data_IF_912189126197
#
_entry.id   IF_912189126197
#
_cell.length_a   1.000
_cell.length_b   1.000
_cell.length_c   1.000
_cell.angle_alpha   90.00
_cell.angle_beta   90.00
_cell.angle_gamma   90.00
#
_symmetry.space_group_name_H-M   'P 1'
#
loop_
_entity.id
_entity.type
_entity.pdbx_description
1 polymer ?
#
# COMPACT_ATOMS: atom_id res chain seq x y z
N UNK A 1 -12.58 16.58 13.67
CA UNK A 1 -13.49 15.59 13.82
C UNK A 1 -12.75 15.17 14.60
N UNK A 2 -13.27 14.50 16.07
CA UNK A 2 -12.59 14.28 17.03
C UNK A 2 -12.86 12.59 16.91
N UNK A 3 -14.03 12.31 16.52
CA UNK A 3 -14.86 10.86 16.77
C UNK A 3 -14.72 9.75 15.48
N UNK A 4 -14.73 8.61 15.82
CA UNK A 4 -15.32 7.38 14.85
C UNK A 4 -16.19 8.11 13.80
N UNK A 5 -17.41 8.43 14.68
CA UNK A 5 -19.00 9.09 13.72
C UNK A 5 -18.69 9.90 13.23
N UNK A 6 -18.19 10.97 13.85
CA UNK A 6 -17.93 12.06 13.27
C UNK A 6 -17.17 12.03 11.75
N UNK A 7 -16.00 11.15 11.86
CA UNK A 7 -15.76 11.07 10.17
C UNK A 7 -16.27 10.50 9.59
N UNK A 8 -17.12 9.42 10.07
CA UNK A 8 -17.78 8.48 9.02
C UNK A 8 -19.26 9.24 8.55
N UNK A 9 -19.94 10.27 9.45
CA UNK A 9 -20.71 11.52 8.93
C UNK A 9 -20.46 12.25 7.81
N UNK A 10 -19.52 12.58 8.27
CA UNK A 10 -18.50 13.80 6.69
C UNK A 10 -18.06 12.80 5.53
N UNK A 11 -17.71 11.54 5.44
CA UNK A 11 -17.71 10.88 3.83
C UNK A 11 -18.96 10.70 3.59
N UNK A 12 -20.04 10.44 5.05
CA UNK A 12 -21.29 9.81 3.73
C UNK A 12 -22.22 11.05 3.23
N UNK A 13 -21.80 12.64 4.31
CA UNK A 13 -22.30 13.79 3.78
C UNK A 13 -21.34 14.08 2.45
N UNK A 14 -20.30 14.21 2.07
CA UNK A 14 -19.24 14.51 1.19
C UNK A 14 -18.50 14.06 0.13
N UNK A 15 -18.84 12.79 0.13
CA UNK A 15 -17.93 11.97 -0.99
C UNK A 15 -19.26 10.82 -1.43
N UNK A 16 -18.84 10.37 -2.64
CA UNK A 16 -19.51 9.44 -3.11
C UNK A 16 -18.33 8.35 -3.46
N UNK A 17 -18.55 7.02 -3.26
CA UNK A 17 -17.54 5.85 -3.33
C UNK A 17 -18.15 5.74 -5.03
N UNK A 18 -16.60 5.68 -5.75
CA UNK A 18 -16.55 5.29 -6.98
C UNK A 18 -15.97 4.09 -7.39
N UNK A 19 -15.45 3.47 -6.32
CA UNK A 19 -14.99 1.64 -6.68
C UNK A 19 -14.79 1.39 -4.84
N UNK A 20 -15.15 0.17 -4.67
CA UNK A 20 -14.98 -0.47 -3.76
C UNK A 20 -14.64 -1.90 -3.55
N UNK A 21 -14.09 -2.60 -3.20
CA UNK A 21 -13.61 -3.97 -3.01
C UNK A 21 -12.63 -4.50 -1.80
N UNK A 22 -13.07 -5.79 -1.75
CA UNK A 22 -12.54 -6.63 -0.45
C UNK A 22 -11.98 -7.86 -1.50
N UNK A 23 -10.47 -8.03 -1.55
CA UNK A 23 -10.30 -8.71 -2.62
C UNK A 23 -9.67 -10.18 -1.70
N UNK A 24 -10.22 -11.02 -1.83
CA UNK A 24 -9.51 -12.40 -1.25
C UNK A 24 -8.81 -13.09 -2.37
N UNK A 25 -7.93 -13.98 -1.88
CA UNK A 25 -7.72 -14.91 -2.78
C UNK A 25 -8.48 -16.13 -3.13
N UNK A 26 -8.49 -16.34 -4.27
CA UNK A 26 -9.32 -17.22 -5.08
C UNK A 26 -10.70 -16.71 -5.63
N UNK A 27 -11.08 -15.53 -6.29
CA UNK A 27 -11.66 -15.02 -6.64
C UNK A 27 -11.42 -14.67 -8.01
N UNK A 28 -12.28 -14.76 -8.81
CA UNK A 28 -12.11 -15.05 -10.28
C UNK A 28 -11.69 -13.21 -10.87
N UNK A 29 -11.09 -13.42 -11.11
CA UNK A 29 -10.46 -11.80 -11.94
C UNK A 29 -11.87 -11.16 -12.98
N UNK A 30 -11.31 -9.81 -12.93
CA UNK A 30 -12.58 -8.87 -13.11
C UNK A 30 -11.52 -7.98 -13.82
N UNK A 31 -11.67 -7.89 -15.06
CA UNK A 31 -11.33 -6.72 -16.36
C UNK A 31 -12.36 -5.36 -16.26
N UNK A 32 -11.75 -4.64 -16.02
CA UNK A 32 -11.75 -2.97 -15.90
C UNK A 32 -11.00 -2.09 -16.45
N UNK A 33 -11.76 -0.94 -17.13
CA UNK A 33 -11.15 -0.22 -18.36
C UNK A 33 -12.19 -0.21 -19.81
N UNK A 34 -11.18 0.74 -20.61
CA UNK A 34 -12.17 -0.02 -22.24
C UNK A 34 -10.80 -0.12 -22.73
N UNK A 35 -11.92 -1.32 -23.89
CA UNK A 35 -10.17 -1.49 -24.90
C UNK A 35 -10.28 -0.44 -26.03
N UNK A 36 -10.98 0.40 -25.59
CA UNK A 36 -10.32 1.75 -27.33
C UNK A 36 -8.57 1.97 -26.91
N UNK A 37 -8.46 2.74 -25.96
CA UNK A 37 -7.09 3.33 -25.99
C UNK A 37 -6.96 3.22 -24.50
N UNK A 38 -5.38 3.37 -24.42
CA UNK A 38 -4.62 3.30 -23.25
C UNK A 38 -4.92 4.76 -22.59
N UNK A 39 -5.65 4.74 -20.94
CA UNK A 39 -6.25 5.42 -20.31
C UNK A 39 -5.11 6.35 -19.75
N UNK A 40 -3.72 6.70 -19.85
CA UNK A 40 -2.58 7.37 -19.53
C UNK A 40 -1.93 7.54 -20.56
N UNK A 41 -1.80 7.41 -21.88
CA UNK A 41 -1.27 7.95 -23.17
C UNK A 41 -1.98 8.05 -24.42
N UNK A 42 -3.25 7.94 -24.11
CA UNK A 42 -4.28 7.88 -25.42
C UNK A 42 -4.01 7.57 -26.31
N UNK A 43 -3.10 7.04 -26.62
CA UNK A 43 -2.86 5.53 -27.71
C UNK A 43 -3.55 4.79 -28.56
N UNK A 44 -3.68 4.35 -29.04
CA UNK A 44 -4.48 3.09 -29.43
C UNK A 44 -4.30 1.65 -29.70
N UNK A 45 -4.91 0.58 -30.24
CA UNK A 45 -4.20 -0.42 -30.46
C UNK A 45 -3.20 -0.28 -32.01
N UNK A 46 -3.09 0.53 -32.68
CA UNK A 46 -3.05 0.94 -33.91
C UNK A 46 -1.09 1.77 -33.27
N UNK A 47 -1.04 2.51 -32.39
CA UNK A 47 0.09 2.82 -32.01
C UNK A 47 0.60 2.17 -30.46
N UNK A 48 -0.19 1.36 -30.04
CA UNK A 48 0.49 0.43 -28.77
C UNK A 48 0.13 -0.64 -28.78
N UNK A 49 0.31 -1.33 -27.90
CA UNK A 49 0.13 -3.20 -27.64
C UNK A 49 -0.41 -3.35 -26.25
N UNK A 50 -1.52 -4.06 -25.84
CA UNK A 50 -2.06 -4.71 -24.52
C UNK A 50 -1.54 -5.53 -24.26
N UNK A 51 -0.35 -6.21 -24.41
CA UNK A 51 -0.52 -7.68 -24.31
C UNK A 51 0.08 -8.14 -23.10
N UNK A 52 0.19 -7.76 -22.00
CA UNK A 52 1.05 -7.57 -21.29
C UNK A 52 -0.80 -7.76 -20.15
N UNK A 53 -0.74 -8.41 -18.85
CA UNK A 53 -1.70 -8.69 -17.98
C UNK A 53 -1.25 -7.44 -17.35
N UNK A 54 -1.78 -6.36 -17.32
CA UNK A 54 -1.87 -5.10 -16.01
C UNK A 54 -2.98 -4.88 -15.40
N UNK A 55 -1.91 -5.09 -14.05
CA UNK A 55 -2.76 -5.49 -12.82
C UNK A 55 -3.25 -3.50 -12.64
N UNK A 56 -4.32 -3.37 -12.64
CA UNK A 56 -5.02 -2.13 -11.97
C UNK A 56 -4.31 -2.29 -10.40
N UNK A 57 -4.60 -2.84 -9.58
CA UNK A 57 -3.97 -3.02 -8.24
C UNK A 57 -2.91 -3.75 -8.24
N UNK A 58 -1.11 -3.16 -8.22
CA UNK A 58 -0.17 -3.63 -8.04
C UNK A 58 -0.48 -6.12 -6.87
N UNK A 59 -0.17 -6.43 -8.21
CA UNK A 59 -0.13 -7.61 -7.52
C UNK A 59 0.28 -7.95 -6.19
N UNK A 60 1.33 -7.31 -5.93
CA UNK A 60 2.18 -7.67 -4.85
C UNK A 60 1.66 -6.89 -3.42
N UNK A 61 0.44 -6.40 -3.47
CA UNK A 61 -0.66 -5.85 -2.59
C UNK A 61 -1.60 -6.69 -1.98
N UNK A 62 -1.28 -7.83 -2.82
CA UNK A 62 -2.62 -9.43 -2.51
C UNK A 62 -3.82 -9.14 -4.14
N UNK A 63 -3.80 -8.11 -4.98
CA UNK A 63 -4.84 -8.05 -5.85
C UNK A 63 -4.32 -9.19 -6.67
N UNK A 64 -5.64 -10.22 -6.82
CA UNK A 64 -5.42 -11.30 -8.03
C UNK A 64 -6.47 -11.01 -8.92
N UNK A 65 -7.08 -10.26 -8.65
CA UNK A 65 -8.92 -9.82 -8.84
C UNK A 65 -8.28 -8.57 -10.44
N UNK A 66 -8.58 -7.40 -10.52
CA UNK A 66 -8.73 -6.85 -10.81
C UNK A 66 -7.21 -6.47 -11.89
N UNK A 67 -7.84 -6.50 -13.33
CA UNK A 67 -6.90 -6.48 -14.78
C UNK A 67 -7.72 -4.97 -15.09
N UNK A 68 -6.31 -4.64 -15.32
CA UNK A 68 -6.37 -3.00 -16.62
C UNK A 68 -6.70 -3.84 -18.11
N UNK A 69 -7.62 -3.32 -18.73
CA UNK A 69 -7.67 -3.53 -20.35
C UNK A 69 -7.14 -2.29 -20.62
N UNK A 70 -7.12 -1.05 -20.12
CA UNK A 70 -6.86 0.10 -20.72
C UNK A 70 -5.08 0.53 -20.33
N UNK A 71 -5.11 0.00 -19.84
CA UNK A 71 -2.66 0.12 -19.27
C UNK A 71 -2.42 -0.57 -20.76
N UNK A 72 -1.91 -0.04 -21.35
CA UNK A 72 -0.79 -0.62 -22.66
C UNK A 72 0.46 -0.81 -22.08
N UNK A 73 0.97 -1.81 -22.62
CA UNK A 73 2.92 -1.98 -22.44
C UNK A 73 3.78 -1.15 -22.14
N UNK A 74 3.49 -0.34 -22.87
CA UNK A 74 4.85 0.98 -22.48
C UNK A 74 4.29 1.47 -21.15
N UNK A 75 3.32 2.38 -20.65
CA UNK A 75 2.65 2.59 -19.80
C UNK A 75 2.85 1.70 -18.83
N UNK A 76 2.90 0.44 -18.61
CA UNK A 76 2.87 -0.69 -17.66
C UNK A 76 4.13 -0.79 -16.88
N UNK A 77 4.86 -1.21 -18.59
CA UNK A 77 6.39 -0.78 -18.24
C UNK A 77 7.06 0.12 -17.45
N UNK A 78 6.55 1.11 -17.68
CA UNK A 78 7.13 2.74 -17.48
C UNK A 78 6.48 2.26 -16.16
N UNK A 79 5.34 2.21 -15.65
CA UNK A 79 4.78 2.25 -14.25
C UNK A 79 5.70 1.15 -13.33
N UNK A 80 5.70 -0.05 -13.78
CA UNK A 80 6.96 -1.18 -13.13
C UNK A 80 7.61 -0.79 -12.72
N UNK A 81 8.67 -0.33 -13.39
CA UNK A 81 9.92 -0.06 -13.55
C UNK A 81 9.99 1.43 -12.67
N UNK A 82 9.02 2.48 -12.81
CA UNK A 82 9.79 4.01 -12.05
C UNK A 82 8.88 4.23 -11.19
N UNK A 83 7.32 3.49 -10.63
CA UNK A 83 7.13 4.21 -9.34
C UNK A 83 6.89 2.87 -8.46
N UNK A 84 5.88 1.89 -9.52
CA UNK A 84 5.31 0.70 -8.75
C UNK A 84 6.14 -0.03 -7.84
N UNK A 85 7.64 -0.49 -8.53
CA UNK A 85 9.12 -1.12 -7.68
C UNK A 85 9.52 -0.19 -6.40
N UNK A 86 9.27 1.07 -6.60
CA UNK A 86 9.17 1.98 -5.03
C UNK A 86 8.24 1.44 -3.54
N UNK A 87 7.15 1.73 -4.49
CA UNK A 87 5.91 0.73 -3.66
C UNK A 87 6.48 -0.46 -3.30
N UNK A 88 6.82 -1.42 -3.87
CA UNK A 88 6.97 -2.59 -3.66
C UNK A 88 8.08 -2.81 -2.40
N UNK A 89 9.53 -1.77 -2.62
CA UNK A 89 10.25 -1.48 -1.53
C UNK A 89 9.60 -1.50 -0.37
N UNK A 90 8.92 -0.55 -0.42
CA UNK A 90 8.10 0.78 0.33
C UNK A 90 7.95 -0.32 1.87
N UNK A 91 6.84 -1.31 0.73
CA UNK A 91 5.71 -1.95 1.79
C UNK A 91 6.02 -3.41 1.96
N UNK A 92 7.21 -3.58 1.65
CA UNK A 92 7.85 -5.23 2.00
C UNK A 92 7.93 -5.58 3.01
N UNK A 93 8.40 -4.72 4.19
CA UNK A 93 8.25 -5.31 5.81
C UNK A 93 6.46 -5.30 5.76
N UNK A 94 5.76 -4.94 5.53
CA UNK A 94 4.41 -5.26 6.01
C UNK A 94 3.86 -6.65 5.42
N UNK A 95 4.12 -6.64 3.75
CA UNK A 95 3.49 -7.72 3.47
C UNK A 95 4.04 -9.13 3.79
N UNK A 96 5.17 -9.15 4.27
CA UNK A 96 6.37 -9.89 4.85
C UNK A 96 5.58 -10.61 6.37
N UNK A 97 5.31 -9.49 6.97
CA UNK A 97 4.70 -10.16 8.45
C UNK A 97 3.33 -9.96 8.09
N UNK A 98 2.60 -9.43 7.50
CA UNK A 98 1.02 -9.91 7.09
C UNK A 98 0.92 -11.49 5.98
N UNK A 99 2.06 -12.27 5.64
CA UNK A 99 1.82 -13.21 5.02
C UNK A 99 1.28 -13.23 3.81
N UNK A 100 1.83 -11.81 2.67
CA UNK A 100 0.82 -11.60 1.84
C UNK A 100 1.82 -12.54 0.41
N UNK A 101 0.98 -13.37 -0.22
CA UNK A 101 1.32 -14.04 -1.36
C UNK A 101 1.82 -12.94 -2.52
N UNK A 102 2.93 -12.95 -3.05
CA UNK A 102 3.02 -12.37 -4.25
C UNK A 102 2.62 -13.73 -5.35
N UNK A 103 3.44 -13.42 -6.33
CA UNK A 103 3.42 -14.15 -7.82
C UNK A 103 3.40 -15.55 -7.27
N UNK A 104 4.10 -16.12 -6.83
CA UNK A 104 4.17 -17.25 -6.36
C UNK A 104 4.34 -18.08 -4.39
N UNK A 105 4.47 -17.38 -4.06
CA UNK A 105 4.90 -17.51 -2.81
C UNK A 105 5.18 -15.73 -1.61
N UNK A 106 5.17 -15.95 0.01
CA UNK A 106 4.75 -15.05 0.67
C UNK A 106 6.41 -14.80 0.15
N UNK A 107 6.53 -13.32 0.09
CA UNK A 107 8.50 -13.29 0.12
C UNK A 107 9.62 -13.31 1.05
N UNK A 108 10.39 -13.50 1.00
CA UNK A 108 11.76 -13.79 2.15
C UNK A 108 12.18 -12.09 2.33
N UNK A 109 12.85 -11.86 3.81
CA UNK A 109 13.86 -11.09 3.92
C UNK A 109 15.28 -11.66 3.92
N UNK A 110 16.40 -11.00 3.53
CA UNK A 110 17.07 -11.10 3.79
C UNK A 110 18.07 -9.80 4.39
N UNK A 111 19.32 -9.67 4.96
CA UNK A 111 19.90 -8.62 5.45
C UNK A 111 20.89 -8.85 4.29
N UNK A 112 21.40 -7.35 4.11
CA UNK A 112 22.75 -7.04 3.04
C UNK A 112 23.70 -7.33 3.37
N UNK A 113 24.14 -8.14 4.62
CA UNK A 113 25.00 -8.65 5.14
C UNK A 113 25.03 -10.40 5.52
N UNK A 114 24.12 -10.77 5.06
CA UNK A 114 23.03 -11.63 4.63
C UNK A 114 23.32 -12.85 6.22
N UNK A 115 22.97 -11.85 7.18
CA UNK A 115 23.82 -12.43 8.43
C UNK A 115 21.99 -12.69 9.20
N UNK A 116 20.75 -12.21 8.76
CA UNK A 116 19.85 -12.25 9.33
C UNK A 116 18.44 -12.68 8.09
N UNK A 117 17.86 -13.39 8.49
CA UNK A 117 16.75 -13.93 7.88
C UNK A 117 14.96 -13.39 8.26
N UNK A 118 14.42 -13.48 7.65
CA UNK A 118 12.91 -13.27 7.96
C UNK A 118 11.61 -13.68 6.87
N UNK A 119 11.36 -15.22 7.40
CA UNK A 119 10.75 -16.15 6.02
C UNK A 119 9.30 -16.49 6.78
N UNK A 120 8.31 -16.78 5.78
CA UNK A 120 7.22 -17.67 6.17
C UNK A 120 7.40 -18.83 5.61
N UNK A 121 7.25 -20.41 6.52
CA UNK A 121 7.33 -21.79 5.91
C UNK A 121 5.85 -22.14 5.54
N UNK A 122 5.26 -22.46 4.30
CA UNK A 122 3.73 -22.58 3.94
C UNK A 122 4.00 -24.15 4.73
N UNK A 123 4.50 -25.26 4.99
CA UNK A 123 4.48 -26.18 4.73
C UNK A 123 4.04 -26.32 6.54
N UNK A 124 5.11 -25.88 7.07
CA UNK A 124 4.88 -25.70 8.93
C UNK A 124 3.94 -24.08 9.05
N UNK A 125 3.51 -23.26 8.19
CA UNK A 125 2.41 -22.34 8.79
C UNK A 125 3.41 -21.29 9.99
N UNK A 126 4.74 -21.22 9.99
CA UNK A 126 5.76 -21.20 11.09
C UNK A 126 6.09 -19.80 9.92
N UNK A 127 5.99 -18.15 11.20
CA UNK A 127 7.59 -17.37 10.69
C UNK A 127 8.32 -17.67 11.33
N UNK A 128 9.47 -17.50 10.10
CA UNK A 128 10.76 -18.27 10.78
C UNK A 128 11.80 -16.58 10.88
N UNK A 129 12.51 -16.40 11.78
CA UNK A 129 13.51 -15.65 12.07
C UNK A 129 14.92 -16.33 11.78
N UNK A 130 16.19 -16.15 11.52
CA UNK A 130 17.23 -16.46 11.26
C UNK A 130 18.05 -15.44 11.63
N UNK A 131 19.00 -15.48 12.86
CA UNK A 131 19.97 -14.07 13.16
C UNK A 131 20.93 -14.83 13.62
N UNK A 132 22.51 -14.24 13.12
CA UNK A 132 23.58 -15.04 13.54
C UNK A 132 23.68 -14.10 14.95
N UNK A 133 24.36 -14.83 16.18
CA UNK A 133 24.73 -14.22 17.29
C UNK A 133 25.44 -13.37 17.11
N UNK A 134 24.87 -11.98 18.21
CA UNK A 134 25.97 -10.89 17.89
C UNK A 134 25.48 -10.19 17.05
N UNK A 135 24.50 -10.16 16.36
CA UNK A 135 23.94 -9.40 15.36
C UNK A 135 22.73 -8.62 15.94
N UNK A 136 22.16 -7.47 17.04
CA UNK A 136 21.49 -6.70 16.93
C UNK A 136 19.78 -6.51 16.33
N UNK A 137 19.52 -7.87 15.23
CA UNK A 137 18.11 -7.26 14.66
C UNK A 137 17.48 -8.18 15.45
N UNK A 138 17.50 -9.12 16.23
CA UNK A 138 16.50 -9.40 17.13
C UNK A 138 16.98 -9.05 18.47
N UNK A 139 15.95 -8.34 18.90
CA UNK A 139 15.61 -7.96 20.14
C UNK A 139 14.69 -8.94 21.71
N UNK A 140 15.13 -9.93 22.20
CA UNK A 140 13.67 -10.62 23.19
C UNK A 140 14.08 -10.39 24.15
N UNK A 141 12.42 -9.64 24.61
CA UNK A 141 12.29 -9.18 26.24
C UNK A 141 11.61 -10.17 26.61
N UNK A 142 11.80 -11.10 27.47
CA UNK A 142 11.28 -12.30 28.24
C UNK A 142 9.93 -11.96 29.02
N UNK A 143 10.25 -10.80 29.36
CA UNK A 143 9.45 -9.98 30.68
C UNK A 143 8.08 -9.49 30.24
N UNK A 144 8.37 -8.62 28.72
CA UNK A 144 7.35 -8.49 28.01
C UNK A 144 6.49 -9.47 27.25
N UNK A 145 7.27 -10.76 27.24
CA UNK A 145 6.52 -11.58 26.28
C UNK A 145 6.93 -10.71 24.47
N UNK A 146 7.96 -10.21 23.99
CA UNK A 146 7.77 -9.56 23.12
C UNK A 146 9.28 -9.53 22.44
N UNK A 147 8.98 -9.97 20.31
CA UNK A 147 10.30 -10.01 20.04
C UNK A 147 10.52 -8.62 18.61
N UNK A 148 11.50 -8.29 19.06
CA UNK A 148 11.58 -6.98 17.95
C UNK A 148 12.58 -7.55 16.86
N UNK A 149 12.27 -7.40 15.87
CA UNK A 149 12.77 -7.16 14.59
C UNK A 149 12.89 -6.26 13.86
N UNK A 150 14.12 -5.46 13.50
CA UNK A 150 14.43 -4.19 12.57
C UNK A 150 15.06 -4.89 11.64
N UNK A 151 13.69 -4.52 10.78
CA UNK A 151 13.57 -4.52 9.02
C UNK A 151 14.73 -3.57 8.73
N UNK A 152 16.01 -3.63 7.62
CA UNK A 152 16.41 -2.30 6.76
C UNK A 152 15.20 -2.43 5.51
N UNK A 153 14.87 -1.11 5.35
CA UNK A 153 14.20 -1.54 4.16
C UNK A 153 14.75 -0.86 2.84
N UNK A 154 14.27 -1.46 1.33
CA UNK A 154 15.34 -0.95 0.03
C UNK A 154 15.05 -0.29 -0.42
N UNK A 155 16.48 0.45 -0.43
CA UNK A 155 16.29 1.88 -1.11
C UNK A 155 14.55 2.21 -1.60
N UNK A 156 14.36 3.39 -1.90
CA UNK A 156 13.04 3.92 -2.23
C UNK A 156 13.40 5.43 -2.34
N UNK A 157 12.31 6.09 -3.29
CA UNK A 157 12.02 7.43 -3.22
C UNK A 157 10.83 8.01 -3.41
N UNK A 158 10.40 8.23 -1.75
CA UNK A 158 8.94 8.97 -1.33
C UNK A 158 7.87 9.16 -2.10
N UNK A 159 8.43 10.57 -3.28
CA UNK A 159 7.58 10.34 -4.14
C UNK A 159 6.94 9.57 -5.13
N UNK A 160 7.90 8.47 -5.44
CA UNK A 160 7.71 7.45 -6.44
C UNK A 160 6.94 6.80 -5.91
N UNK A 161 6.83 6.87 -4.33
CA UNK A 161 5.89 5.52 -3.48
C UNK A 161 4.30 6.45 -3.75
N UNK A 162 4.19 7.75 -3.71
CA UNK A 162 3.29 8.44 -3.50
C UNK A 162 2.52 8.32 -5.09
N UNK A 163 3.16 8.55 -6.03
CA UNK A 163 2.81 8.22 -7.30
C UNK A 163 2.02 6.94 -7.67
N UNK A 164 3.16 5.67 -7.13
CA UNK A 164 2.32 4.22 -7.13
C UNK A 164 0.62 4.10 -6.23
N UNK A 165 0.51 4.85 -4.87
CA UNK A 165 -0.55 4.91 -4.68
C UNK A 165 -1.38 5.71 -5.48
N UNK A 166 -1.36 7.30 -6.17
CA UNK A 166 -1.58 7.76 -6.70
C UNK A 166 -2.38 6.75 -8.61
N UNK A 167 -1.34 6.29 -9.11
CA UNK A 167 -1.61 5.22 -9.94
C UNK A 167 -2.69 4.48 -9.52
N UNK A 168 -2.88 3.90 -8.55
CA UNK A 168 -4.06 2.58 -8.35
C UNK A 168 -5.18 3.48 -8.35
N UNK A 169 -5.48 4.88 -7.61
CA UNK A 169 -5.95 5.43 -7.82
C UNK A 169 -6.81 5.92 -9.07
N UNK A 170 -6.08 6.53 -10.21
CA UNK A 170 -6.33 6.56 -11.32
C UNK A 170 -7.01 4.75 -12.26
N UNK A 171 -6.10 3.84 -12.19
CA UNK A 171 -6.60 2.70 -12.51
C UNK A 171 -7.90 2.46 -11.80
N UNK A 172 -8.26 2.67 -10.85
CA UNK A 172 -9.61 2.68 -10.45
C UNK A 172 -10.94 3.55 -10.90
N UNK A 173 -10.44 4.76 -11.22
CA UNK A 173 -11.29 5.41 -11.68
C UNK A 173 -12.18 5.71 -12.81
N UNK A 174 -13.65 5.94 -13.20
CA UNK A 174 -14.29 6.13 -14.33
C UNK A 174 -13.83 7.16 -15.50
N UNK A 175 -14.04 6.59 -16.96
CA UNK A 175 -13.48 7.54 -17.44
C UNK A 175 -14.45 8.62 -17.56
N UNK A 176 -15.25 9.10 -17.23
CA UNK A 176 -16.33 9.95 -17.05
C UNK A 176 -15.06 11.17 -16.34
N UNK A 177 -14.45 10.96 -15.42
CA UNK A 177 -13.82 11.43 -14.28
C UNK A 177 -12.70 11.64 -14.80
N UNK A 178 -11.86 11.35 -15.94
CA UNK A 178 -10.37 11.62 -16.02
C UNK A 178 -10.11 12.34 -16.83
N UNK A 179 -10.98 13.48 -17.49
CA UNK A 179 -9.99 14.60 -18.13
C UNK A 179 -10.21 15.87 -16.68
N UNK A 180 -10.20 14.99 -15.49
CA UNK A 180 -10.39 16.04 -14.26
C UNK A 180 -8.89 15.99 -13.67
N UNK A 181 -8.14 15.20 -14.30
CA UNK A 181 -7.08 14.31 -13.68
C UNK A 181 -5.92 14.38 -14.90
N UNK A 182 -6.16 14.62 -16.14
CA UNK A 182 -4.77 14.90 -17.29
C UNK A 182 -3.39 14.94 -16.72
N UNK A 183 -3.72 16.30 -15.83
CA UNK A 183 -2.25 16.92 -14.93
C UNK A 183 -1.38 16.09 -14.24
N UNK A 184 -2.30 14.90 -13.82
CA UNK A 184 -1.98 13.90 -12.75
C UNK A 184 -1.76 12.63 -13.61
N UNK A 185 -2.55 12.38 -14.86
CA UNK A 185 -1.81 11.49 -15.44
C UNK A 185 -0.59 11.87 -16.30
N UNK A 186 -0.10 13.04 -16.56
CA UNK A 186 0.84 13.46 -16.92
C UNK A 186 1.92 13.07 -16.21
N UNK A 187 2.15 13.71 -14.98
CA UNK A 187 2.87 13.56 -14.03
C UNK A 187 3.38 12.06 -13.47
N UNK A 188 2.45 11.10 -13.72
CA UNK A 188 2.67 9.35 -13.18
C UNK A 188 3.54 9.31 -14.28
N UNK A 189 3.14 9.10 -15.52
CA UNK A 189 3.89 9.55 -16.91
C UNK A 189 5.57 9.48 -16.74
N UNK A 190 5.47 11.12 -15.80
CA UNK A 190 7.21 11.82 -15.71
C UNK A 190 7.75 11.07 -14.91
N UNK A 191 9.13 10.76 -15.25
CA UNK A 191 10.17 9.83 -14.92
C UNK A 191 10.63 10.52 -13.97
N UNK A 192 10.78 11.73 -14.15
CA UNK A 192 11.68 12.84 -13.16
C UNK A 192 10.46 12.81 -11.97
N UNK A 193 11.64 12.43 -11.14
CA UNK A 193 10.39 12.32 -9.38
C UNK A 193 11.00 13.90 -9.01
N UNK A 194 11.83 14.77 -9.50
CA UNK A 194 11.77 16.46 -9.02
C UNK A 194 11.02 17.04 -9.49
N UNK A 195 9.69 16.88 -10.48
CA UNK A 195 8.88 17.26 -11.15
C UNK A 195 7.31 16.67 -9.91
N UNK A 196 7.05 17.79 -9.06
CA UNK A 196 6.27 17.89 -8.36
C UNK A 196 5.25 18.22 -8.67
N UNK A 197 4.09 17.59 -8.92
CA UNK A 197 2.66 18.61 -9.14
C UNK A 197 2.39 19.07 -7.93
N UNK A 198 2.01 18.66 -6.80
CA UNK A 198 1.43 19.52 -5.30
C UNK A 198 2.20 19.18 -4.76
N UNK A 199 2.35 19.98 -3.04
CA UNK A 199 3.03 20.02 -1.96
C UNK A 199 2.37 20.10 -0.91
N UNK A 200 2.63 19.79 0.29
CA UNK A 200 2.76 18.40 0.60
C UNK A 200 2.17 17.08 0.28
N UNK A 201 2.80 16.01 0.10
CA UNK A 201 2.43 14.34 -0.68
C UNK A 201 2.13 13.89 0.43
N UNK A 202 0.96 14.11 1.08
CA UNK A 202 0.66 13.38 2.39
C UNK A 202 -0.05 12.51 2.35
N UNK A 203 0.73 11.02 3.16
CA UNK A 203 0.13 9.93 3.27
C UNK A 203 -0.31 9.76 4.71
N UNK A 204 -1.32 9.86 4.99
CA UNK A 204 -2.02 9.50 6.36
C UNK A 204 -1.89 7.67 6.25
N UNK A 205 -1.22 7.54 7.45
CA UNK A 205 -0.81 6.03 7.82
C UNK A 205 -1.45 5.40 8.73
N UNK A 206 -1.78 4.36 9.01
CA UNK A 206 -2.99 3.81 9.82
C UNK A 206 -1.96 2.04 10.40
N UNK A 207 -1.52 2.07 11.40
CA UNK A 207 -1.42 0.68 11.73
C UNK A 207 -2.20 -0.13 13.10
N UNK A 208 -3.09 -1.39 12.31
CA UNK A 208 -3.71 -1.94 13.47
C UNK A 208 -3.19 -2.89 13.51
N UNK A 209 -3.27 -3.24 15.43
CA UNK A 209 -2.30 -4.22 15.61
C UNK A 209 -3.43 -5.48 15.50
N UNK A 210 -2.22 -6.34 16.04
CA UNK A 210 -3.21 -7.69 15.64
C UNK A 210 -3.05 -8.84 14.83
N UNK A 211 -3.38 -9.91 14.79
CA UNK A 211 -3.10 -10.61 13.41
C UNK A 211 -4.27 -10.82 12.43
N UNK A 212 -3.30 -9.60 11.40
CA UNK A 212 -3.29 -9.50 10.06
C UNK A 212 -4.93 -9.56 9.84
N UNK A 213 -5.50 -7.94 10.60
CA UNK A 213 -6.63 -7.44 10.43
C UNK A 213 -7.24 -7.23 9.57
N UNK A 214 -6.53 -6.71 8.06
CA UNK A 214 -6.96 -6.72 6.82
C UNK A 214 -6.70 -7.98 6.38
N UNK A 215 -7.26 -9.17 6.45
CA UNK A 215 -7.24 -10.32 6.07
C UNK A 215 -7.18 -10.09 4.45
N UNK A 216 -8.43 -9.93 3.55
CA UNK A 216 -8.54 -9.04 2.59
C UNK A 216 -7.91 -8.01 2.27
N UNK A 217 -7.44 -7.68 0.50
CA UNK A 217 -7.21 -6.35 0.34
C UNK A 217 -7.78 -5.36 0.35
N UNK A 218 -8.29 -4.18 1.38
CA UNK A 218 -9.48 -3.73 0.90
C UNK A 218 -9.06 -2.33 0.51
N UNK A 219 -10.03 -2.04 -0.53
CA UNK A 219 -9.69 -0.81 -1.35
C UNK A 219 -11.17 0.13 -1.44
N UNK A 220 -10.61 1.29 -1.48
CA UNK A 220 -11.76 2.24 -1.63
C UNK A 220 -11.25 3.50 -2.41
N UNK A 221 -11.80 3.80 -3.49
CA UNK A 221 -11.63 5.26 -3.83
C UNK A 221 -13.30 6.20 -4.03
N UNK A 222 -13.00 6.92 -3.62
CA UNK A 222 -14.07 8.26 -3.22
C UNK A 222 -13.85 9.29 -3.85
N UNK A 223 -14.88 10.17 -4.21
CA UNK A 223 -14.95 10.99 -5.06
C UNK A 223 -15.80 12.29 -4.06
N UNK A 224 -15.49 13.74 -4.02
CA UNK A 224 -16.19 14.10 -3.50
C UNK A 224 -18.02 14.59 -4.05
N UNK A 225 -18.64 14.70 -3.81
CA UNK A 225 -19.84 14.82 -4.42
C UNK A 225 -20.21 16.10 -4.63
N UNK A 226 -19.54 17.61 -4.11
CA UNK A 226 -19.35 18.93 -5.11
C UNK A 226 -18.73 19.75 -4.07
N UNK A 227 -18.90 21.23 -4.96
CA UNK A 227 -17.55 21.69 -4.32
C UNK A 227 -17.93 22.97 -3.10
N UNK A 228 -18.86 22.34 -2.50
CA UNK A 228 -19.56 22.99 -1.40
C UNK A 228 -18.87 23.13 -0.15
N UNK A 229 -17.76 21.98 0.09
CA UNK A 229 -16.86 22.16 0.86
C UNK A 229 -15.51 22.46 0.57
N UNK A 230 -14.70 22.99 0.82
CA UNK A 230 -13.23 23.76 0.17
C UNK A 230 -12.13 22.98 1.46
N UNK A 231 -11.44 23.45 0.58
CA UNK A 231 -9.91 22.68 1.48
C UNK A 231 -9.81 21.03 1.61
N UNK A 232 -10.62 20.15 1.13
CA UNK A 232 -10.72 19.19 1.15
C UNK A 232 -10.33 18.09 -0.19
N UNK A 233 -9.76 17.47 0.08
CA UNK A 233 -9.45 16.83 -1.41
C UNK A 233 -10.42 16.25 -2.63
N UNK A 234 -10.55 16.15 -3.85
CA UNK A 234 -11.47 15.96 -4.50
C UNK A 234 -11.88 14.29 -4.74
N UNK A 235 -10.51 13.97 -4.58
CA UNK A 235 -10.47 12.27 -5.06
C UNK A 235 -9.90 11.76 -3.64
N UNK A 236 -9.98 10.40 -3.03
CA UNK A 236 -9.35 10.00 -1.93
C UNK A 236 -9.49 8.73 -1.99
N UNK A 237 -7.80 8.07 -2.13
CA UNK A 237 -7.54 6.38 -2.36
C UNK A 237 -7.58 5.40 -0.70
N UNK A 238 -7.89 5.07 -0.59
CA UNK A 238 -7.92 3.96 0.97
C UNK A 238 -7.40 2.71 0.65
N UNK A 239 -6.34 2.23 0.92
CA UNK A 239 -5.80 0.83 0.70
C UNK A 239 -5.36 0.46 2.35
N UNK A 240 -6.03 -0.87 2.44
CA UNK A 240 -5.67 -1.97 3.63
C UNK A 240 -5.68 -3.10 3.54
N UNK A 241 -4.26 -3.23 4.15
CA UNK A 241 -4.14 -4.85 3.64
C UNK A 241 -3.40 -5.44 5.43
N UNK A 242 -2.82 -6.42 5.21
CA UNK A 242 -2.61 -6.94 6.70
C UNK A 242 -2.64 -5.82 7.90
N UNK A 243 -1.73 -5.30 8.57
CA UNK A 243 -1.76 -4.18 9.61
C UNK A 243 -2.11 -2.67 9.36
N UNK A 244 -1.73 -2.98 8.36
CA UNK A 244 -1.72 -1.05 7.45
C UNK A 244 -3.48 -0.46 6.52
N UNK A 245 -3.31 0.80 6.97
CA UNK A 245 -4.40 1.23 6.05
C UNK A 245 -3.72 2.12 6.02
N UNK A 246 -3.14 2.78 4.15
CA UNK A 246 -3.13 3.77 3.61
C UNK A 246 -3.86 4.89 3.18
N UNK A 247 -4.20 6.10 2.81
CA UNK A 247 -4.74 7.01 2.19
C UNK A 247 -4.13 8.13 2.08
N UNK A 248 -4.27 8.49 0.55
CA UNK A 248 -3.70 9.26 -0.59
C UNK A 248 -5.03 10.30 -0.71
N UNK A 249 -4.25 11.60 -1.38
CA UNK A 249 -5.66 12.15 -2.48
C UNK A 249 -4.93 11.79 -3.30
N UNK A 250 -5.86 11.76 -4.56
CA UNK A 250 -5.40 11.54 -5.87
C UNK A 250 -5.84 12.98 -6.28
N UNK A 251 -4.58 13.92 -6.77
CA UNK A 251 -4.83 15.45 -7.13
C UNK A 251 -5.36 15.63 -8.37
N UNK A 252 -6.72 16.40 -8.20
CA UNK A 252 -7.21 16.40 -9.87
C UNK A 252 -6.65 18.28 -10.34
N UNK A 253 -7.49 18.61 -11.34
CA UNK A 253 -7.04 19.83 -11.37
C UNK A 253 -7.37 21.18 -10.71
N UNK A 254 -8.58 21.08 -9.92
CA UNK A 254 -8.98 21.70 -9.01
C UNK A 254 -8.01 21.83 -7.57
N UNK A 255 -6.80 20.71 -7.37
CA UNK A 255 -6.64 20.18 -6.25
C UNK A 255 -5.09 20.97 -6.88
N UNK A 256 -5.14 20.61 -8.13
CA UNK A 256 -3.33 21.47 -8.18
C UNK A 256 -3.13 22.85 -8.59
N UNK A 257 -4.09 23.66 -8.46
CA UNK A 257 -4.58 25.10 -8.62
C UNK A 257 -4.14 25.36 -7.65
N UNK A 258 -4.91 25.00 -6.49
CA UNK A 258 -5.11 25.71 -5.05
C UNK A 258 -3.90 26.22 -4.17
N UNK A 259 -3.49 26.50 -4.74
CA UNK A 259 -1.89 26.74 -3.71
C UNK A 259 -1.93 27.47 -2.83
N UNK A 260 -3.04 28.05 -2.56
CA UNK A 260 -3.48 29.02 -1.03
C UNK A 260 -4.76 28.33 -0.04
N UNK A 261 -5.34 27.70 -1.01
CA UNK A 261 -6.01 26.57 0.45
C UNK A 261 -5.13 25.19 0.95
N UNK A 262 -5.12 25.24 1.98
CA UNK A 262 -4.76 23.97 3.57
C UNK A 262 -5.52 23.39 2.89
N UNK A 263 -4.86 21.92 2.29
CA UNK A 263 -5.62 21.23 2.32
C UNK A 263 -5.88 19.88 3.44
N UNK A 264 -6.95 19.43 4.34
CA UNK A 264 -7.17 19.38 5.16
C UNK A 264 -8.16 17.55 4.74
N UNK A 265 -6.84 16.60 5.78
CA UNK A 265 -7.33 15.00 5.36
C UNK A 265 -7.68 14.78 6.60
N UNK A 266 -8.84 14.21 6.16
CA UNK A 266 -9.66 13.62 7.21
C UNK A 266 -9.21 12.07 7.12
N UNK A 267 -8.69 11.44 8.10
CA UNK A 267 -8.48 9.90 8.11
C UNK A 267 -9.57 8.90 8.11
N UNK A 268 -9.79 8.13 7.13
CA UNK A 268 -10.83 7.29 6.70
C UNK A 268 -11.54 6.70 8.55
N UNK A 269 -12.18 6.29 9.25
CA UNK A 269 -12.72 5.48 10.20
C UNK A 269 -12.68 3.69 9.25
N UNK A 270 -11.97 3.12 10.67
CA UNK A 270 -11.87 1.45 10.23
C UNK A 270 -12.90 1.25 11.30
N UNK A 271 -13.27 -0.16 10.53
CA UNK A 271 -13.80 -1.18 12.22
C UNK A 271 -13.12 -0.84 13.69
N UNK A 272 -11.89 -1.19 13.45
CA UNK A 272 -11.05 -1.36 14.61
C UNK A 272 -10.58 -0.24 15.36
N UNK A 273 -11.24 1.30 15.01
CA UNK A 273 -10.91 2.22 15.49
C UNK A 273 -12.07 2.21 16.99
N UNK A 274 -12.60 1.36 17.08
CA UNK A 274 -14.24 1.39 18.22
C UNK A 274 -13.38 -0.44 18.99
N UNK A 275 -13.16 -0.64 19.97
CA UNK A 275 -13.16 -1.53 21.06
C UNK A 275 -12.41 -2.69 20.31
N UNK A 276 -10.96 -2.65 19.86
CA UNK A 276 -10.53 -3.38 19.00
C UNK A 276 -9.61 -3.80 20.31
N UNK A 277 -9.94 -5.37 19.97
CA UNK A 277 -8.99 -6.58 20.89
C UNK A 277 -7.65 -6.82 21.56
N UNK A 278 -6.90 -6.64 20.30
CA UNK A 278 -4.92 -5.98 20.52
C UNK A 278 -4.59 -4.65 20.39
N UNK A 279 -5.42 -3.75 20.82
CA UNK A 279 -5.26 -2.62 21.24
C UNK A 279 -5.50 -1.54 20.63
N UNK A 280 -5.39 -0.62 20.69
CA UNK A 280 -5.58 1.11 19.75
C UNK A 280 -5.12 1.35 18.28
N UNK A 281 -5.60 1.52 16.82
CA UNK A 281 -4.64 1.73 16.09
C UNK A 281 -4.04 2.97 15.88
N UNK A 282 -2.88 3.21 15.88
CA UNK A 282 -1.83 4.17 15.42
C UNK A 282 -1.90 4.88 14.48
N UNK A 283 -1.89 6.01 14.63
CA UNK A 283 -2.33 6.84 13.17
C UNK A 283 -1.08 7.94 13.16
N UNK A 284 -0.28 8.05 11.90
CA UNK A 284 0.48 9.28 11.76
C UNK A 284 0.40 9.93 9.98
N UNK A 285 0.89 10.81 9.80
CA UNK A 285 0.83 11.22 8.92
C UNK A 285 2.34 11.68 8.33
N UNK A 286 2.50 11.24 7.19
CA UNK A 286 3.65 11.37 6.63
C UNK A 286 4.00 12.18 5.11
N UNK A 287 5.03 13.10 5.60
CA UNK A 287 5.21 13.48 4.02
C UNK A 287 6.09 12.84 2.95
N UNK A 288 5.24 12.38 1.97
CA UNK A 288 6.54 11.50 1.16
C UNK A 288 6.61 12.20 -0.33
N UNK A 289 6.81 13.42 -0.29
CA UNK A 289 7.22 15.23 -0.95
C UNK A 289 8.40 14.74 -1.19
N UNK A 290 9.55 14.00 -0.85
CA UNK A 290 10.86 13.94 -1.28
C UNK A 290 11.81 13.30 -2.45
N UNK A 291 11.99 13.65 -3.64
CA UNK A 291 12.50 12.80 -4.42
C UNK A 291 13.91 12.25 -4.36
N UNK A 292 14.48 12.76 -2.95
CA UNK A 292 15.74 11.95 -3.01
C UNK A 292 15.60 10.78 -2.06
N UNK A 293 16.30 9.56 -2.81
CA UNK A 293 16.57 8.07 -2.29
C UNK A 293 16.40 7.92 -1.04
N UNK A 294 15.63 7.34 -0.04
CA UNK A 294 16.15 7.15 1.07
C UNK A 294 17.04 5.55 1.05
N UNK A 295 17.98 5.58 2.18
CA UNK A 295 18.96 4.37 1.80
C UNK A 295 19.17 3.97 3.47
N UNK A 296 19.26 3.15 3.72
CA UNK A 296 19.52 2.17 5.16
C UNK A 296 18.42 2.74 6.32
N UNK A 297 17.01 2.61 5.55
CA UNK A 297 16.02 2.95 6.63
C UNK A 297 15.73 1.91 7.32
N UNK A 298 15.96 2.05 9.20
CA UNK A 298 15.55 0.89 9.57
C UNK A 298 14.08 0.86 9.85
N UNK A 299 13.51 -0.36 9.98
CA UNK A 299 12.38 -0.45 10.29
C UNK A 299 11.86 -1.60 11.44
N UNK A 300 11.78 -0.64 12.30
CA UNK A 300 11.31 -2.50 13.80
C UNK A 300 9.97 -2.26 13.99
N UNK A 301 9.93 -3.54 13.99
CA UNK A 301 8.54 -4.64 14.07
C UNK A 301 8.85 -4.96 15.14
N UNK A 302 7.89 -4.83 16.27
CA UNK A 302 7.56 -5.67 17.64
C UNK A 302 6.63 -6.77 17.48
N UNK A 303 6.90 -7.65 18.02
CA UNK A 303 5.44 -9.39 17.41
C UNK A 303 5.42 -9.07 19.22
N UNK A 304 3.98 -9.56 19.78
CA UNK A 304 4.07 -9.96 20.80
C UNK A 304 3.38 -11.10 21.36
N UNK A 305 4.03 -12.07 22.02
CA UNK A 305 3.70 -13.93 21.88
C UNK A 305 2.94 -13.98 23.06
N UNK A 306 1.94 -15.19 23.22
CA UNK A 306 1.67 -15.83 24.37
C UNK A 306 2.65 -15.80 25.68
N UNK A 307 3.32 -16.86 24.94
CA UNK A 307 5.13 -17.47 25.30
C UNK A 307 6.32 -17.47 24.56
N UNK A 308 7.69 -17.14 25.21
CA UNK A 308 8.28 -17.66 24.44
C UNK A 308 9.23 -18.97 24.96
N UNK A 309 9.23 -19.46 24.15
CA UNK A 309 9.92 -21.30 24.51
C UNK A 309 11.33 -21.07 24.18
N UNK A 310 11.95 -22.06 24.56
CA UNK A 310 13.05 -22.52 23.21
C UNK A 310 12.95 -23.64 22.74
N UNK A 311 13.52 -23.56 21.86
CA UNK A 311 13.12 -24.72 20.38
C UNK A 311 14.48 -25.23 20.14
N UNK A 312 14.60 -26.49 20.23
CA UNK A 312 16.24 -27.32 19.51
C UNK A 312 15.78 -27.59 18.43
N UNK A 313 15.87 -27.36 17.38
CA UNK A 313 15.78 -27.60 15.97
C UNK A 313 16.02 -29.16 15.67
N UNK A 314 16.64 -30.33 16.45
CA UNK A 314 16.75 -31.47 16.15
C UNK A 314 15.54 -32.39 17.29
N UNK A 315 14.89 -31.76 18.01
CA UNK A 315 13.73 -32.47 18.21
C UNK A 315 12.32 -32.61 17.39
N UNK A 316 12.18 -31.91 16.62
CA UNK A 316 10.55 -32.17 15.79
C UNK A 316 11.25 -33.25 14.45
N UNK A 317 12.77 -33.99 13.79
CA UNK A 317 12.37 -34.58 13.01
C UNK A 317 12.26 -35.79 13.56
N UNK A 318 11.70 -36.33 14.68
CA UNK A 318 11.22 -37.36 15.27
C UNK A 318 9.62 -37.32 14.81
N UNK A 319 9.08 -36.59 15.16
CA UNK A 319 7.51 -36.03 14.64
C UNK A 319 7.05 -36.30 13.58
N UNK A 320 7.79 -35.89 12.67
CA UNK A 320 6.81 -35.99 10.94
C UNK A 320 7.94 -37.40 10.34
N UNK A 321 8.10 -38.17 11.19
CA UNK A 321 8.29 -39.74 10.43
C UNK A 321 7.50 -40.67 11.17
#
# INVERSE_FOLDING_TARGET
MKTTQERLDFYNENYISLFQAFISKGEKEVCIGMDDKCRYCGKSHTETTFKNKSHAIPLFLGNYVYISRDECDDCNKAFSEGIEDHLDKYTKPFRLVAKIKGRKKVPAYKSKDQKSRFSFSSESGISEITDTIGFEKVEIDHDNKTVKYTFEREPYIPIAVYKALVKIGISLMPEPLLPMFTKTIEWLRDSDHNNILFKPAILLYKFIPGEKPNKPLVIQLMHKKNDKIKGYPSCVLIIGFGNVVMQVMIPSAFDAVAKDIKMTFVPFPTPFDEEWRYGNPQQSTLDLTSSEIVINEKFPMTFKAQDIIPYDPNTQKELNN
#
